data_IF_691824090844
#
_entry.id   IF_691824090844
#
_cell.length_a   1.000
_cell.length_b   1.000
_cell.length_c   1.000
_cell.angle_alpha   90.00
_cell.angle_beta   90.00
_cell.angle_gamma   90.00
#
_symmetry.space_group_name_H-M   'P 1'
#
loop_
_entity.id
_entity.type
_entity.pdbx_description
1 polymer ?
#
# COMPACT_ATOMS: atom_id res chain seq x y z
N UNK A 1 14.36 16.99 -26.38
CA UNK A 1 13.58 16.09 -25.03
C UNK A 1 13.97 14.84 -26.30
N UNK A 2 15.36 13.96 -25.98
CA UNK A 2 15.91 13.17 -26.69
C UNK A 2 15.49 12.01 -26.63
N UNK A 3 15.11 11.03 -27.83
CA UNK A 3 14.44 9.66 -27.61
C UNK A 3 14.81 8.62 -27.12
N UNK A 4 14.39 8.51 -25.61
CA UNK A 4 14.33 7.96 -24.55
C UNK A 4 14.77 5.91 -25.59
N UNK A 5 14.44 5.47 -26.61
CA UNK A 5 14.15 4.64 -27.48
C UNK A 5 15.82 4.14 -27.39
N UNK A 6 16.03 2.97 -26.62
CA UNK A 6 17.59 2.03 -27.17
C UNK A 6 18.08 2.63 -25.36
N UNK A 7 17.72 3.55 -24.87
CA UNK A 7 18.62 3.88 -23.48
C UNK A 7 18.84 2.27 -22.61
N UNK A 8 19.70 2.10 -22.21
CA UNK A 8 20.41 0.82 -21.32
C UNK A 8 20.36 1.20 -19.94
N UNK A 9 19.70 0.23 -19.05
CA UNK A 9 19.91 0.39 -17.61
C UNK A 9 20.82 -0.35 -16.99
N UNK A 10 21.65 -0.72 -15.84
CA UNK A 10 21.89 -2.03 -15.21
C UNK A 10 20.15 -2.45 -14.60
N UNK A 11 19.54 -1.85 -13.72
CA UNK A 11 18.29 -2.52 -13.50
C UNK A 11 17.36 -1.17 -14.18
N UNK A 12 16.18 -1.74 -14.73
CA UNK A 12 14.95 -1.62 -14.77
C UNK A 12 13.92 -2.14 -13.31
N UNK A 13 13.77 -1.12 -13.05
CA UNK A 13 12.33 -1.70 -11.94
C UNK A 13 10.77 -1.27 -12.64
N UNK A 14 9.75 -2.11 -12.42
CA UNK A 14 8.23 -1.67 -12.97
C UNK A 14 7.22 -1.27 -11.77
N UNK A 15 6.99 -0.44 -11.44
CA UNK A 15 6.23 0.32 -10.24
C UNK A 15 6.92 1.30 -9.70
N UNK A 16 5.96 2.52 -9.50
CA UNK A 16 6.68 3.55 -8.60
C UNK A 16 5.85 3.45 -7.50
N UNK A 17 5.41 2.72 -6.67
CA UNK A 17 5.15 2.00 -5.80
C UNK A 17 6.17 2.37 -4.30
N UNK A 18 5.97 2.06 -2.88
CA UNK A 18 6.82 2.08 -1.99
C UNK A 18 7.97 1.00 -2.24
N UNK A 19 7.63 -0.20 -2.26
CA UNK A 19 8.51 -1.34 -2.82
C UNK A 19 9.35 -1.23 -4.23
N UNK A 20 8.99 -0.45 -5.17
CA UNK A 20 9.84 0.17 -5.99
C UNK A 20 10.64 1.13 -5.80
N UNK A 21 10.39 2.17 -5.44
CA UNK A 21 10.29 3.05 -4.90
C UNK A 21 12.17 3.07 -3.96
N UNK A 22 11.91 1.89 -3.06
CA UNK A 22 12.97 1.87 -1.89
C UNK A 22 13.80 0.73 -2.51
N UNK A 23 13.58 -0.03 -3.20
CA UNK A 23 14.76 -1.16 -4.29
C UNK A 23 15.02 0.17 -5.23
N UNK A 24 14.33 0.94 -5.72
CA UNK A 24 15.64 2.11 -6.39
C UNK A 24 16.53 2.88 -5.68
N UNK A 25 16.13 3.23 -4.75
CA UNK A 25 16.93 3.82 -3.34
C UNK A 25 18.17 2.83 -2.55
N UNK A 26 17.97 1.78 -2.63
CA UNK A 26 19.11 0.55 -2.28
C UNK A 26 19.68 0.33 -3.60
N UNK A 27 19.45 0.21 -4.77
CA UNK A 27 20.69 0.01 -5.69
C UNK A 27 20.98 1.62 -6.01
N UNK A 28 20.59 2.46 -6.15
CA UNK A 28 21.11 3.74 -6.71
C UNK A 28 22.41 3.97 -5.53
N UNK A 29 21.80 3.69 -4.20
CA UNK A 29 22.60 3.80 -3.49
C UNK A 29 24.49 3.13 -3.35
N UNK A 30 24.25 1.53 -4.15
CA UNK A 30 25.18 1.28 -4.54
C UNK A 30 25.59 1.66 -5.77
N UNK A 31 25.29 2.65 -6.27
CA UNK A 31 26.30 3.02 -7.50
C UNK A 31 25.57 2.35 -8.96
N UNK A 32 24.36 1.34 -8.87
CA UNK A 32 23.59 0.71 -10.05
C UNK A 32 22.73 2.13 -10.55
N UNK A 33 23.02 1.95 -11.83
CA UNK A 33 22.20 2.76 -12.62
C UNK A 33 20.58 2.94 -12.78
N UNK A 34 19.89 2.84 -12.09
CA UNK A 34 18.53 2.62 -12.06
C UNK A 34 17.56 3.50 -13.06
N UNK A 35 16.45 2.77 -14.01
CA UNK A 35 15.36 3.02 -14.18
C UNK A 35 13.98 2.63 -13.51
N UNK A 36 12.81 3.63 -13.04
CA UNK A 36 11.23 2.94 -13.09
C UNK A 36 10.62 3.90 -13.65
N UNK A 37 10.13 2.38 -14.15
CA UNK A 37 8.36 2.36 -15.31
C UNK A 37 7.31 2.68 -14.74
N UNK A 38 6.53 4.00 -14.69
CA UNK A 38 5.28 3.96 -14.05
C UNK A 38 4.19 3.67 -14.56
N UNK A 39 2.96 3.42 -14.92
CA UNK A 39 2.26 3.10 -15.99
C UNK A 39 1.35 4.49 -15.47
N UNK A 40 1.10 4.70 -14.43
CA UNK A 40 0.37 6.08 -13.56
C UNK A 40 1.36 7.39 -14.60
N UNK A 41 0.36 8.58 -14.09
CA UNK A 41 0.64 9.85 -14.66
C UNK A 41 1.83 10.39 -13.07
N UNK A 42 2.01 9.89 -12.30
CA UNK A 42 2.65 10.03 -10.99
C UNK A 42 2.20 8.98 -9.84
N UNK A 43 2.38 9.64 -8.75
CA UNK A 43 2.35 8.28 -7.54
C UNK A 43 0.85 8.20 -7.38
N UNK A 44 0.27 6.92 -7.06
CA UNK A 44 -0.54 6.39 -6.88
C UNK A 44 -1.55 7.53 -5.34
N UNK A 45 -2.44 7.85 -5.66
CA UNK A 45 -2.95 8.82 -4.41
C UNK A 45 -4.47 7.98 -3.71
N UNK A 46 -4.50 7.05 -4.08
CA UNK A 46 -6.23 5.97 -3.60
C UNK A 46 -5.43 5.72 -2.15
N UNK A 47 -6.44 5.78 -1.12
CA UNK A 47 -6.29 5.30 0.29
C UNK A 47 -5.22 3.73 -0.29
N UNK A 48 -4.56 3.52 0.51
CA UNK A 48 -3.43 2.24 0.66
C UNK A 48 -3.27 2.49 2.16
N UNK A 49 -1.87 1.57 2.69
CA UNK A 49 -1.77 1.53 3.92
C UNK A 49 -1.02 2.68 4.43
N UNK A 50 -1.13 2.87 5.74
CA UNK A 50 -1.07 3.77 6.47
C UNK A 50 -0.52 3.79 7.48
N UNK A 51 -0.08 2.49 8.41
CA UNK A 51 0.58 1.84 9.47
C UNK A 51 1.86 1.31 9.04
N UNK A 52 3.11 1.41 9.31
CA UNK A 52 4.44 0.92 9.06
C UNK A 52 4.81 0.61 10.35
N UNK A 53 5.56 -0.73 10.32
CA UNK A 53 5.98 -1.30 11.77
C UNK A 53 7.53 -1.06 11.56
N UNK A 54 8.22 -1.32 12.61
CA UNK A 54 9.72 -1.15 13.22
C UNK A 54 10.75 -1.81 12.03
N UNK A 55 10.21 -2.87 11.21
CA UNK A 55 11.14 -2.93 10.23
C UNK A 55 11.14 -2.73 9.16
N UNK A 56 10.00 -1.58 8.71
CA UNK A 56 10.64 -0.96 7.98
C UNK A 56 10.81 0.26 8.32
N UNK A 57 10.82 0.74 9.34
CA UNK A 57 11.44 1.93 9.84
C UNK A 57 13.01 1.60 9.84
N UNK A 58 13.61 0.40 10.00
CA UNK A 58 14.84 0.30 10.05
C UNK A 58 15.37 0.33 8.84
N UNK A 59 14.50 0.34 7.49
CA UNK A 59 15.01 0.31 6.06
C UNK A 59 15.07 1.06 5.51
N UNK A 60 13.91 2.55 6.38
CA UNK A 60 13.83 3.89 5.96
C UNK A 60 14.90 4.67 6.60
N UNK A 61 15.83 4.01 7.58
CA UNK A 61 16.58 4.15 7.80
C UNK A 61 18.32 4.16 7.45
N UNK A 62 17.79 2.73 6.93
CA UNK A 62 19.28 2.74 6.21
C UNK A 62 19.05 3.03 5.01
N UNK A 63 18.31 3.56 4.08
CA UNK A 63 18.15 4.92 2.91
C UNK A 63 18.18 5.95 3.68
N UNK A 64 18.20 6.54 4.52
CA UNK A 64 18.42 8.02 5.22
C UNK A 64 17.29 8.55 4.71
N UNK A 65 15.59 8.12 5.29
CA UNK A 65 14.43 8.87 4.60
C UNK A 65 13.80 8.90 5.53
N UNK A 66 14.12 8.28 7.23
CA UNK A 66 12.95 8.46 7.98
C UNK A 66 12.76 9.49 8.84
N UNK A 67 13.95 10.20 8.82
CA UNK A 67 13.59 11.48 9.75
C UNK A 67 12.56 12.46 8.32
N UNK A 68 12.44 12.57 7.52
CA UNK A 68 11.50 12.94 6.79
C UNK A 68 10.60 12.01 6.92
N UNK A 69 10.28 11.02 6.63
CA UNK A 69 9.04 10.47 7.31
C UNK A 69 8.29 11.21 8.29
N UNK A 70 9.36 10.49 9.17
CA UNK A 70 8.81 11.39 11.20
C UNK A 70 8.06 12.84 10.83
N UNK A 71 8.90 13.38 10.27
CA UNK A 71 7.71 14.66 10.42
C UNK A 71 6.75 15.21 9.69
N UNK A 72 6.14 14.09 8.90
CA UNK A 72 4.89 14.02 8.46
C UNK A 72 3.81 12.92 8.70
N UNK A 73 4.72 12.05 9.68
CA UNK A 73 4.06 10.74 10.17
C UNK A 73 3.45 11.02 11.75
N UNK A 74 2.72 10.32 12.04
CA UNK A 74 1.97 9.76 13.59
C UNK A 74 2.83 8.97 14.30
N UNK A 75 3.07 8.95 15.33
CA UNK A 75 3.59 8.05 16.11
C UNK A 75 2.31 6.80 16.51
N UNK A 76 2.70 5.70 16.31
CA UNK A 76 1.42 4.76 16.56
C UNK A 76 1.86 3.82 17.53
N UNK A 77 1.75 4.37 18.74
CA UNK A 77 2.17 3.89 20.16
C UNK A 77 0.95 3.22 20.69
N UNK A 78 0.26 3.60 20.57
CA UNK A 78 -0.95 2.99 21.44
C UNK A 78 -1.90 1.91 20.50
N UNK A 79 -2.26 0.75 20.47
CA UNK A 79 -3.18 0.17 19.63
C UNK A 79 -4.49 -0.05 20.70
N UNK A 80 -5.50 -0.37 20.32
CA UNK A 80 -6.98 -0.39 21.43
C UNK A 80 -7.56 -1.19 20.78
N UNK A 81 -8.30 -2.04 21.33
CA UNK A 81 -9.44 -3.05 21.29
C UNK A 81 -10.75 -2.50 21.53
N UNK A 82 -11.64 -2.60 20.99
CA UNK A 82 -12.99 -2.42 21.20
C UNK A 82 -13.94 -3.30 20.74
N UNK A 83 -15.00 -3.47 21.62
CA UNK A 83 -16.11 -4.19 21.78
C UNK A 83 -17.50 -3.17 21.78
N UNK A 84 -18.54 -3.80 20.84
CA UNK A 84 -19.89 -3.04 21.22
C UNK A 84 -19.98 -2.14 19.67
N UNK A 85 -21.19 -1.63 19.55
CA UNK A 85 -21.93 -0.98 18.31
C UNK A 85 -22.17 0.85 19.03
N UNK A 86 -21.51 1.37 17.61
CA UNK A 86 -22.18 2.96 17.82
C UNK A 86 -21.93 3.42 19.29
N UNK A 87 -22.65 4.30 20.19
CA UNK A 87 -22.30 5.12 20.86
C UNK A 87 -22.27 4.02 22.10
N UNK A 88 -22.54 2.64 22.02
CA UNK A 88 -22.05 2.04 23.37
C UNK A 88 -20.71 0.88 23.50
N UNK A 89 -19.43 1.56 22.36
CA UNK A 89 -18.36 1.04 22.36
C UNK A 89 -17.48 0.88 23.47
N UNK A 90 -16.86 -0.02 24.47
CA UNK A 90 -16.47 -0.28 25.00
C UNK A 90 -14.91 -0.26 24.99
N UNK A 91 -13.73 0.11 25.66
CA UNK A 91 -12.32 -0.51 25.36
C UNK A 91 -11.64 -1.48 25.93
N UNK A 92 -11.86 -2.41 25.44
CA UNK A 92 -12.04 -4.16 26.48
C UNK A 92 -10.51 -3.87 26.24
N UNK A 93 -9.56 -3.91 25.99
CA UNK A 93 -8.12 -3.91 26.30
C UNK A 93 -7.24 -2.70 25.45
N UNK A 94 -6.00 -2.47 25.13
CA UNK A 94 -4.66 -1.70 25.06
C UNK A 94 -3.77 -2.33 25.03
N UNK A 95 -2.75 -2.07 24.10
CA UNK A 95 -0.74 -2.17 23.97
C UNK A 95 -0.61 -1.06 23.85
N UNK A 96 0.26 -0.43 25.04
CA UNK A 96 1.20 0.63 24.55
C UNK A 96 2.20 0.13 24.40
N UNK A 97 2.92 1.31 23.29
CA UNK A 97 4.17 0.52 22.61
C UNK A 97 5.24 1.32 22.74
N UNK A 98 6.39 1.36 23.15
CA UNK A 98 7.15 2.03 23.83
C UNK A 98 8.34 2.47 22.40
N UNK A 99 8.51 4.07 22.10
CA UNK A 99 9.41 4.46 21.71
C UNK A 99 10.76 4.09 22.29
N UNK A 100 11.36 3.49 21.13
CA UNK A 100 13.04 2.74 21.18
C UNK A 100 13.04 1.46 22.58
N UNK A 101 11.47 0.88 22.70
CA UNK A 101 11.14 -0.47 23.23
C UNK A 101 12.06 -1.70 22.51
N UNK A 102 12.70 -2.29 22.50
CA UNK A 102 13.11 -3.86 22.50
C UNK A 102 11.66 -4.72 22.37
N UNK A 103 10.55 -4.38 22.79
CA UNK A 103 10.07 -5.89 22.78
C UNK A 103 8.61 -5.66 22.35
N UNK A 104 7.82 -4.05 22.06
CA UNK A 104 6.86 -3.73 21.58
C UNK A 104 7.40 -2.14 21.09
N UNK A 105 8.39 -2.12 20.14
CA UNK A 105 8.90 -0.72 19.82
C UNK A 105 7.91 -0.18 18.75
N UNK A 106 7.05 1.29 18.95
CA UNK A 106 6.27 1.96 18.11
C UNK A 106 6.27 2.16 16.66
N UNK A 107 5.56 2.02 16.05
CA UNK A 107 5.27 2.27 14.49
C UNK A 107 5.24 3.56 13.74
N UNK A 108 4.96 4.22 12.60
CA UNK A 108 4.44 5.00 11.96
C UNK A 108 3.48 4.92 11.33
N UNK A 109 2.24 5.80 11.62
CA UNK A 109 1.27 5.80 11.01
C UNK A 109 1.78 7.25 9.63
N UNK A 110 1.45 6.81 8.54
CA UNK A 110 1.81 7.87 7.19
C UNK A 110 0.73 7.46 6.09
N UNK A 111 0.13 8.40 4.95
CA UNK A 111 -0.58 7.78 4.36
C UNK A 111 0.80 7.30 3.14
N UNK A 112 0.19 6.32 2.67
CA UNK A 112 0.89 5.58 1.34
C UNK A 112 1.46 7.04 0.53
N UNK A 113 0.44 7.36 -0.38
CA UNK A 113 0.55 8.58 -1.19
C UNK A 113 1.85 9.78 -0.82
N UNK A 114 2.04 10.00 0.59
CA UNK A 114 2.84 10.56 1.33
C UNK A 114 3.95 10.14 1.73
N UNK A 115 4.63 9.01 2.04
CA UNK A 115 5.25 8.25 2.11
C UNK A 115 5.86 8.13 1.16
N UNK A 116 5.40 7.79 -0.53
CA UNK A 116 6.03 7.14 -1.90
C UNK A 116 6.23 8.58 -2.27
N UNK A 117 6.15 9.83 -2.40
CA UNK A 117 6.38 11.21 -2.55
C UNK A 117 7.43 11.27 -1.88
N UNK A 118 7.63 11.21 -0.56
CA UNK A 118 9.20 11.50 0.41
C UNK A 118 9.85 10.53 -0.27
N UNK A 119 9.81 9.31 -0.63
CA UNK A 119 11.17 8.38 -1.45
C UNK A 119 11.18 8.74 -2.47
N UNK A 120 10.44 9.09 -3.60
CA UNK A 120 10.68 9.82 -5.05
C UNK A 120 11.55 10.80 -5.21
N UNK A 121 10.72 11.88 -3.96
CA UNK A 121 11.89 13.00 -3.68
C UNK A 121 13.02 12.85 -3.16
N UNK A 122 13.56 12.36 -2.42
CA UNK A 122 14.51 11.77 -1.99
C UNK A 122 15.83 10.73 -3.14
N UNK A 123 14.44 10.27 -3.47
CA UNK A 123 15.16 9.31 -4.83
C UNK A 123 15.84 10.80 -6.04
N UNK A 124 15.15 11.43 -6.14
CA UNK A 124 15.45 12.30 -7.40
C UNK A 124 16.49 13.09 -6.93
N UNK A 125 16.93 13.65 -5.55
CA UNK A 125 17.32 14.60 -5.34
C UNK A 125 18.72 14.34 -4.96
N UNK A 126 19.06 12.56 -4.74
CA UNK A 126 20.26 12.43 -4.55
C UNK A 126 21.09 11.41 -5.36
N UNK A 127 20.24 11.03 -6.13
CA UNK A 127 20.68 9.73 -7.15
C UNK A 127 20.47 10.38 -8.78
N UNK A 128 21.16 9.69 -9.48
CA UNK A 128 21.04 10.02 -11.07
C UNK A 128 20.17 9.09 -11.50
N UNK A 129 18.93 8.72 -11.04
CA UNK A 129 17.84 7.52 -10.82
C UNK A 129 16.89 8.50 -11.95
N UNK A 130 16.10 7.08 -13.04
CA UNK A 130 15.00 8.15 -13.51
C UNK A 130 13.88 7.60 -13.24
N UNK A 131 12.83 7.95 -12.97
CA UNK A 131 11.53 7.85 -12.83
C UNK A 131 10.11 8.23 -14.25
N UNK A 132 10.33 7.09 -15.15
CA UNK A 132 9.19 7.72 -16.06
C UNK A 132 7.92 6.99 -15.86
N UNK A 133 6.68 8.11 -15.44
CA UNK A 133 5.91 8.38 -15.81
C UNK A 133 4.78 8.30 -17.00
N UNK A 134 3.90 7.47 -17.22
CA UNK A 134 2.82 7.24 -17.85
C UNK A 134 3.59 5.97 -19.03
N UNK A 135 4.71 4.91 -18.73
CA UNK A 135 5.22 4.15 -19.33
C UNK A 135 4.32 2.42 -18.47
N UNK A 136 3.45 2.04 -19.72
CA UNK A 136 3.07 0.61 -19.22
C UNK A 136 3.90 -0.54 -20.26
N UNK A 137 4.12 -1.69 -19.36
CA UNK A 137 5.10 -2.72 -20.03
C UNK A 137 3.97 -3.42 -20.45
N UNK A 138 3.95 -3.21 -21.76
CA UNK A 138 3.50 -4.15 -22.47
C UNK A 138 3.98 -6.09 -23.04
N UNK A 139 4.98 -5.33 -23.26
CA UNK A 139 5.82 -7.10 -24.12
C UNK A 139 7.78 -7.14 -23.25
N UNK A 140 7.73 -8.20 -22.51
CA UNK A 140 9.09 -8.44 -21.92
C UNK A 140 9.68 -9.59 -22.61
N UNK A 141 11.04 -9.47 -23.26
CA UNK A 141 11.56 -10.59 -23.44
C UNK A 141 13.42 -10.68 -23.16
N UNK A 142 13.77 -11.84 -22.28
CA UNK A 142 14.49 -11.65 -21.95
C UNK A 142 16.02 -12.59 -22.81
N UNK A 143 17.12 -12.65 -22.59
CA UNK A 143 18.38 -13.57 -22.82
C UNK A 143 18.92 -13.80 -21.96
N UNK A 144 20.03 -14.45 -22.14
CA UNK A 144 21.29 -14.63 -20.91
C UNK A 144 22.03 -13.59 -20.58
N UNK A 145 22.15 -12.67 -21.05
CA UNK A 145 22.86 -11.30 -20.89
C UNK A 145 22.20 -9.58 -20.70
N UNK A 146 20.60 -10.10 -21.63
CA UNK A 146 19.86 -8.74 -21.33
C UNK A 146 18.15 -8.95 -21.76
N UNK A 147 17.48 -7.64 -21.19
CA UNK A 147 16.26 -8.06 -20.56
C UNK A 147 15.59 -6.79 -21.76
N UNK A 148 15.24 -7.12 -22.41
CA UNK A 148 14.19 -6.00 -23.67
C UNK A 148 12.72 -5.63 -23.17
N UNK A 149 12.49 -4.50 -22.78
CA UNK A 149 10.99 -3.90 -22.04
C UNK A 149 10.44 -3.07 -23.44
N UNK A 150 9.18 -3.24 -23.61
CA UNK A 150 8.71 -2.44 -24.26
C UNK A 150 6.82 -1.78 -23.62
N UNK A 151 6.96 -0.36 -24.04
CA UNK A 151 6.12 -0.05 -23.12
C UNK A 151 4.97 1.37 -23.80
N UNK A 152 3.93 0.84 -23.60
CA UNK A 152 2.87 2.10 -24.33
C UNK A 152 3.03 3.14 -23.68
N UNK A 153 2.61 4.49 -24.08
CA UNK A 153 2.56 5.26 -23.57
C UNK A 153 0.88 5.68 -23.35
N UNK A 154 0.67 6.43 -22.22
CA UNK A 154 -0.68 6.74 -21.54
C UNK A 154 -1.55 7.24 -22.83
N UNK A 155 -1.04 8.20 -23.37
CA UNK A 155 -1.89 9.10 -24.68
C UNK A 155 -1.67 8.66 -25.78
N UNK A 156 -1.92 7.35 -26.33
CA UNK A 156 -1.77 6.48 -27.23
C UNK A 156 -0.16 6.66 -27.96
N UNK A 157 1.14 7.70 -28.02
CA UNK A 157 2.24 8.10 -28.36
C UNK A 157 2.67 6.78 -28.75
N UNK A 158 3.80 6.77 -29.74
CA UNK A 158 4.74 5.82 -29.75
C UNK A 158 5.27 5.25 -28.67
N UNK A 159 5.41 3.68 -29.20
CA UNK A 159 5.72 2.58 -28.42
C UNK A 159 7.40 2.64 -27.75
N UNK A 160 8.07 2.84 -26.53
CA UNK A 160 9.07 3.27 -26.48
C UNK A 160 9.69 1.75 -25.67
N UNK A 161 11.23 1.30 -25.92
CA UNK A 161 11.73 0.59 -25.62
C UNK A 161 13.12 0.43 -24.84
N UNK A 162 13.47 -0.06 -24.06
CA UNK A 162 13.91 -0.04 -22.73
C UNK A 162 15.03 -1.32 -22.68
N UNK A 163 16.45 -1.43 -22.22
CA UNK A 163 16.76 -2.36 -21.99
C UNK A 163 17.64 -2.12 -20.85
N UNK A 164 18.10 -3.62 -20.00
CA UNK A 164 18.86 -3.45 -18.65
C UNK A 164 19.39 -5.22 -18.56
N UNK A 165 20.30 -4.89 -17.67
CA UNK A 165 20.76 -6.08 -17.22
C UNK A 165 19.89 -7.01 -16.50
N UNK A 166 19.24 -6.36 -15.81
CA UNK A 166 17.96 -6.87 -14.75
C UNK A 166 16.85 -5.97 -14.58
N UNK A 167 15.42 -7.10 -14.43
CA UNK A 167 14.37 -6.25 -14.28
C UNK A 167 14.06 -6.80 -13.29
N UNK A 168 13.21 -5.71 -11.95
CA UNK A 168 12.32 -6.00 -10.90
C UNK A 168 10.75 -5.45 -11.35
N UNK A 169 9.79 -6.37 -10.89
CA UNK A 169 8.60 -6.12 -11.10
C UNK A 169 8.18 -5.72 -9.71
N UNK A 170 7.72 -4.51 -9.32
CA UNK A 170 6.98 -4.11 -8.08
C UNK A 170 5.66 -3.27 -8.66
N UNK A 171 5.41 -4.03 -9.49
CA UNK A 171 3.58 -3.61 -9.98
C UNK A 171 2.51 -3.80 -9.64
N UNK A 172 2.55 -4.46 -8.37
CA UNK A 172 1.28 -4.17 -7.44
C UNK A 172 0.67 -6.03 -7.75
N UNK A 173 -0.57 -6.00 -7.64
CA UNK A 173 -1.45 -7.50 -7.13
C UNK A 173 -1.37 -8.17 -8.50
N UNK A 174 -1.78 -7.33 -9.48
CA UNK A 174 -2.13 -7.21 -10.59
C UNK A 174 -0.98 -7.35 -11.91
N UNK A 175 0.18 -7.39 -11.46
CA UNK A 175 1.77 -7.51 -12.20
C UNK A 175 1.54 -7.85 -13.64
N UNK A 176 2.33 -7.17 -14.38
CA UNK A 176 1.99 -7.23 -15.92
C UNK A 176 3.12 -7.79 -15.92
N UNK A 177 4.32 -7.41 -15.28
CA UNK A 177 5.95 -8.48 -15.34
C UNK A 177 5.57 -9.81 -14.99
N UNK A 178 4.85 -10.12 -13.81
CA UNK A 178 4.35 -11.39 -13.53
C UNK A 178 3.72 -12.37 -14.43
N UNK A 179 2.90 -11.43 -15.02
CA UNK A 179 1.93 -12.24 -16.02
C UNK A 179 2.87 -12.23 -17.64
N UNK A 180 3.46 -11.42 -17.90
CA UNK A 180 4.51 -11.65 -19.07
C UNK A 180 5.43 -12.82 -18.49
N UNK A 181 6.11 -13.02 -17.99
CA UNK A 181 6.97 -13.80 -17.41
C UNK A 181 6.45 -15.39 -17.22
N UNK A 182 4.73 -15.45 -17.57
CA UNK A 182 3.97 -16.71 -17.15
C UNK A 182 3.95 -17.37 -15.66
N UNK A 183 4.40 -16.47 -14.73
CA UNK A 183 4.34 -16.97 -13.35
C UNK A 183 2.97 -16.64 -12.49
N UNK A 184 2.59 -18.54 -12.53
CA UNK A 184 1.38 -18.45 -11.74
C UNK A 184 1.19 -17.71 -10.63
N UNK A 185 0.00 -17.22 -10.03
CA UNK A 185 -0.65 -16.38 -8.67
C UNK A 185 -1.25 -17.60 -7.88
N UNK A 186 -0.64 -18.29 -7.01
CA UNK A 186 -1.36 -18.98 -6.37
C UNK A 186 -1.57 -18.78 -5.14
N UNK A 187 -3.03 -19.72 -4.82
CA UNK A 187 -3.99 -19.24 -3.35
C UNK A 187 -5.56 -18.97 -3.65
N UNK A 188 -5.97 -17.96 -3.18
CA UNK A 188 -7.54 -17.76 -2.86
C UNK A 188 -7.54 -16.20 -2.58
N UNK A 189 -8.79 -15.93 -2.78
CA UNK A 189 -9.38 -14.47 -2.71
C UNK A 189 -11.25 -14.68 -2.22
N UNK A 190 -11.36 -14.02 -1.15
CA UNK A 190 -12.82 -14.09 -0.27
C UNK A 190 -13.37 -13.76 -1.08
N UNK A 191 -14.48 -14.92 -1.83
CA UNK A 191 -15.94 -14.18 -2.83
C UNK A 191 -16.45 -13.51 -2.35
N UNK A 192 -17.12 -13.44 -0.93
CA UNK A 192 -18.02 -12.94 -0.92
C UNK A 192 -18.40 -11.67 -0.03
N UNK A 193 -16.63 -11.14 0.40
CA UNK A 193 -16.53 -9.94 0.85
C UNK A 193 -15.80 -8.99 -0.08
N UNK A 194 -16.02 -8.04 0.19
CA UNK A 194 -14.72 -6.91 -0.07
C UNK A 194 -14.57 -6.20 0.87
N UNK A 195 -13.52 -5.04 0.91
CA UNK A 195 -12.92 -3.70 1.76
C UNK A 195 -13.25 -2.99 1.69
N UNK A 196 -13.95 -1.94 2.28
CA UNK A 196 -13.82 -0.70 2.24
C UNK A 196 -12.76 0.09 2.76
N UNK A 197 -11.76 0.65 2.55
CA UNK A 197 -10.88 1.83 3.28
C UNK A 197 -11.16 3.15 2.82
N UNK A 198 -12.35 4.17 3.65
CA UNK A 198 -12.44 5.68 3.79
C UNK A 198 -11.26 6.23 4.39
N UNK A 199 -11.41 7.28 4.01
CA UNK A 199 -10.26 8.65 4.68
C UNK A 199 -11.19 9.52 4.76
N UNK A 200 -11.24 10.25 6.17
CA UNK A 200 -12.37 11.09 6.83
C UNK A 200 -11.90 11.66 7.84
N UNK A 201 -12.58 12.84 7.91
CA UNK A 201 -12.66 13.88 9.02
C UNK A 201 -13.21 13.25 10.48
N UNK A 202 -13.03 12.98 11.28
CA UNK A 202 -13.98 12.42 12.49
C UNK A 202 -13.55 12.42 13.99
N UNK A 203 -13.97 13.17 15.35
CA UNK A 203 -13.56 13.80 16.69
C UNK A 203 -13.39 12.04 16.84
N UNK A 204 -12.94 11.41 16.62
CA UNK A 204 -12.69 10.00 17.27
C UNK A 204 -11.87 10.19 18.30
N UNK A 205 -10.83 11.32 18.78
CA UNK A 205 -9.91 10.96 20.40
C UNK A 205 -11.38 11.67 21.18
N UNK A 206 -12.54 12.54 21.14
CA UNK A 206 -13.05 12.59 21.79
C UNK A 206 -14.07 12.01 22.34
N UNK A 207 -14.23 10.10 21.76
CA UNK A 207 -14.44 9.21 22.13
C UNK A 207 -13.47 8.68 22.86
N UNK A 208 -11.74 8.97 23.50
CA UNK A 208 -10.93 7.60 23.36
C UNK A 208 -10.30 7.17 22.48
N UNK A 209 -10.62 7.20 20.76
CA UNK A 209 -9.82 6.42 20.02
C UNK A 209 -8.74 7.13 20.30
N UNK A 210 -7.61 6.04 20.10
CA UNK A 210 -5.93 6.06 20.11
C UNK A 210 -5.85 5.81 18.65
N UNK A 211 -4.09 6.02 19.09
CA UNK A 211 -3.53 5.91 17.30
C UNK A 211 -4.25 4.59 16.43
N UNK A 212 -3.76 3.02 16.50
CA UNK A 212 -4.63 2.43 15.86
C UNK A 212 -5.88 2.02 16.70
N UNK A 213 -6.85 1.31 16.43
CA UNK A 213 -8.09 0.89 17.08
C UNK A 213 -8.76 -0.20 15.74
N UNK A 214 -8.85 -1.13 17.08
CA UNK A 214 -9.96 -2.55 16.34
C UNK A 214 -11.43 -2.57 16.82
N UNK A 215 -11.54 -2.39 16.15
CA UNK A 215 -13.39 -3.02 16.61
C UNK A 215 -13.87 -4.14 16.07
N UNK A 216 -13.74 -4.83 17.34
CA UNK A 216 -14.02 -6.32 16.95
C UNK A 216 -16.06 -6.47 17.05
N UNK A 217 -16.08 -6.87 16.32
CA UNK A 217 -17.63 -7.35 15.90
C UNK A 217 -17.68 -8.44 14.99
N UNK A 218 -18.90 -9.15 14.88
CA UNK A 218 -18.64 -10.47 13.91
C UNK A 218 -18.94 -9.79 12.16
N UNK A 219 -19.72 -8.99 12.67
CA UNK A 219 -20.77 -8.20 11.14
C UNK A 219 -20.13 -6.58 10.96
N UNK A 220 -19.83 -5.94 11.89
CA UNK A 220 -19.56 -4.68 11.87
C UNK A 220 -18.05 -3.92 12.36
N UNK A 221 -17.27 -4.98 12.23
CA UNK A 221 -15.47 -4.90 12.59
C UNK A 221 -15.24 -3.96 11.83
N UNK A 222 -13.99 -2.99 12.17
CA UNK A 222 -13.40 -2.12 12.06
C UNK A 222 -12.02 -1.70 12.35
N UNK A 223 -11.14 -1.05 11.26
CA UNK A 223 -9.73 -0.68 11.91
C UNK A 223 -9.78 0.87 11.34
N UNK A 224 -9.65 1.55 12.85
CA UNK A 224 -9.57 2.85 12.55
C UNK A 224 -8.27 3.37 13.27
N UNK A 225 -7.77 3.89 12.32
CA UNK A 225 -6.23 4.86 12.34
C UNK A 225 -5.79 5.94 12.13
N UNK A 226 -5.55 6.73 12.78
CA UNK A 226 -4.67 8.28 12.44
C UNK A 226 -3.88 8.27 11.22
N UNK A 227 -3.90 9.09 10.30
CA UNK A 227 -3.18 9.34 9.35
C UNK A 227 -2.33 10.36 9.70
N UNK A 228 -2.62 11.13 10.13
CA UNK A 228 -2.28 12.36 10.15
C UNK A 228 -2.19 13.66 11.72
N UNK A 229 -1.81 14.44 11.38
CA UNK A 229 -1.97 15.15 12.89
C UNK A 229 -3.13 16.62 12.98
N UNK A 230 -3.55 16.40 11.39
CA UNK A 230 -4.53 17.27 10.74
C UNK A 230 -6.36 17.16 10.80
N UNK A 231 -6.25 15.76 11.83
CA UNK A 231 -7.36 15.09 12.10
C UNK A 231 -8.05 14.42 11.26
N UNK A 232 -7.29 13.80 10.17
CA UNK A 232 -7.98 12.41 9.33
C UNK A 232 -7.60 11.15 10.08
N UNK A 233 -8.41 10.02 9.39
CA UNK A 233 -8.28 8.90 9.85
C UNK A 233 -8.68 8.03 8.77
N UNK A 234 -8.03 6.75 8.86
CA UNK A 234 -8.94 6.05 8.18
C UNK A 234 -9.71 4.95 8.85
N UNK A 235 -10.58 4.48 8.23
CA UNK A 235 -11.77 3.50 8.84
C UNK A 235 -11.79 2.39 7.43
N UNK A 236 -11.16 1.55 8.06
CA UNK A 236 -11.27 0.26 7.39
C UNK A 236 -12.69 -0.95 7.27
N UNK A 237 -13.64 -1.38 6.51
CA UNK A 237 -14.71 -2.15 7.36
C UNK A 237 -14.72 -3.46 5.60
N UNK A 238 -15.24 -4.44 6.58
CA UNK A 238 -16.02 -5.41 5.61
C UNK A 238 -17.18 -5.02 5.05
N UNK A 239 -17.21 -5.18 3.31
CA UNK A 239 -18.79 -5.22 2.89
C UNK A 239 -19.03 -6.39 1.64
N UNK A 240 -20.43 -6.73 1.95
CA UNK A 240 -20.31 -7.73 0.60
C UNK A 240 -20.17 -7.45 -0.71
N UNK A 241 -19.61 -8.08 -1.08
CA UNK A 241 -18.49 -8.08 -2.27
C UNK A 241 -19.77 -7.63 -3.68
N UNK A 242 -19.32 -6.87 -4.60
CA UNK A 242 -20.03 -6.65 -5.89
C UNK A 242 -20.95 -5.47 -5.98
N UNK A 243 -20.51 -4.57 -4.58
CA UNK A 243 -21.19 -3.37 -4.87
C UNK A 243 -20.44 -2.54 -5.90
N UNK A 244 -21.22 -1.57 -6.27
CA UNK A 244 -20.89 -0.10 -6.89
C UNK A 244 -19.37 0.68 -5.76
N UNK A 245 -19.10 1.39 -6.56
CA UNK A 245 -18.87 2.57 -5.40
C UNK A 245 -20.00 3.76 -5.04
N UNK A 246 -20.95 3.79 -6.03
CA UNK A 246 -22.43 4.29 -5.05
C UNK A 246 -23.49 3.56 -4.71
N UNK A 247 -23.55 2.35 -4.56
CA UNK A 247 -23.49 1.85 -3.42
C UNK A 247 -23.23 1.62 -2.29
N UNK A 248 -22.06 1.66 -2.58
CA UNK A 248 -21.53 1.81 -1.05
C UNK A 248 -21.06 3.03 -0.32
N UNK A 249 -21.50 3.93 -1.22
CA UNK A 249 -21.54 5.35 -0.52
C UNK A 249 -23.18 5.73 0.01
N UNK A 250 -23.86 5.11 -0.69
CA UNK A 250 -25.50 4.88 -0.14
C UNK A 250 -25.73 3.95 1.17
N UNK A 251 -24.81 3.19 1.39
CA UNK A 251 -24.73 2.35 2.19
C UNK A 251 -24.09 2.72 3.85
N UNK A 252 -23.06 4.00 3.42
CA UNK A 252 -22.31 4.46 4.30
C UNK A 252 -22.47 4.71 5.21
N UNK A 253 -23.38 5.78 5.38
CA UNK A 253 -24.22 6.33 7.03
C UNK A 253 -24.68 4.81 7.98
N UNK A 254 -25.18 3.63 7.15
CA UNK A 254 -25.55 2.45 8.00
C UNK A 254 -24.46 2.01 8.84
N UNK A 255 -23.65 1.70 7.84
CA UNK A 255 -21.61 1.32 8.58
C UNK A 255 -21.48 1.85 9.66
N UNK A 256 -21.68 3.45 9.70
CA UNK A 256 -20.94 4.63 10.36
C UNK A 256 -21.22 4.50 11.83
N UNK A 257 -22.86 4.14 11.07
CA UNK A 257 -23.92 4.33 12.70
C UNK A 257 -23.61 3.05 13.70
N UNK A 258 -22.69 2.42 13.14
CA UNK A 258 -22.31 0.55 13.91
C UNK A 258 -20.63 1.41 14.40
N UNK A 259 -20.02 2.23 13.61
CA UNK A 259 -18.50 2.32 13.26
C UNK A 259 -18.55 3.08 14.33
N UNK A 260 -18.60 4.48 14.18
CA UNK A 260 -17.87 5.73 14.47
C UNK A 260 -18.75 6.12 15.96
N UNK A 261 -18.26 6.05 16.91
CA UNK A 261 -18.83 6.06 18.65
C UNK A 261 -19.48 7.98 18.33
N UNK A 262 -20.65 7.94 18.85
CA UNK A 262 -21.21 9.49 18.85
C UNK A 262 -22.19 9.65 17.61
N UNK A 263 -22.25 8.84 16.64
CA UNK A 263 -23.09 8.85 15.34
C UNK A 263 -24.51 9.01 16.16
N UNK A 264 -25.29 9.71 15.62
CA UNK A 264 -25.09 10.68 14.36
C UNK A 264 -25.26 11.77 14.73
N UNK A 265 -24.53 12.35 16.25
CA UNK A 265 -24.80 13.76 16.94
C UNK A 265 -23.66 14.80 16.29
N UNK A 266 -22.50 13.68 16.11
CA UNK A 266 -21.18 14.04 15.42
C UNK A 266 -20.96 13.62 13.86
N UNK A 267 -20.95 14.63 13.00
CA UNK A 267 -20.60 14.73 11.04
C UNK A 267 -19.59 14.24 10.83
N UNK A 268 -19.59 13.64 10.05
CA UNK A 268 -18.13 13.31 9.28
C UNK A 268 -17.89 13.90 7.89
N UNK A 269 -16.77 14.00 7.28
CA UNK A 269 -16.54 14.50 6.32
C UNK A 269 -15.69 13.13 6.03
N UNK A 270 -16.20 12.74 4.71
CA UNK A 270 -15.68 11.97 3.53
C UNK A 270 -14.85 12.29 2.64
N UNK A 271 -13.37 11.86 2.73
CA UNK A 271 -12.17 12.51 1.84
C UNK A 271 -12.02 11.87 1.02
N UNK A 272 -11.77 10.86 1.39
CA UNK A 272 -11.56 9.16 -0.43
C UNK A 272 -12.38 8.29 0.41
N UNK A 273 -12.68 7.50 -0.33
CA UNK A 273 -13.52 6.10 -0.47
C UNK A 273 -12.52 4.99 -1.33
N UNK A 274 -12.13 3.96 -1.20
CA UNK A 274 -11.61 3.06 -2.24
C UNK A 274 -12.33 1.42 -1.49
N UNK A 275 -12.80 1.03 -2.54
CA UNK A 275 -13.06 -0.51 -2.26
C UNK A 275 -11.77 -1.63 -2.92
N UNK A 276 -11.23 -2.73 -1.96
CA UNK A 276 -10.36 -3.33 -2.84
C UNK A 276 -10.72 -5.10 -2.23
N UNK A 277 -10.74 -6.05 -2.76
CA UNK A 277 -10.39 -7.40 -2.69
C UNK A 277 -9.53 -7.79 -2.37
N UNK A 278 -10.18 -8.70 -0.89
CA UNK A 278 -8.81 -9.09 -0.51
C UNK A 278 -8.08 -10.33 -0.64
N UNK A 279 -7.02 -10.50 -0.94
CA UNK A 279 -6.47 -11.69 -1.46
C UNK A 279 -5.14 -12.67 -0.48
N UNK A 280 -5.43 -13.83 -0.68
CA UNK A 280 -4.31 -14.49 0.05
C UNK A 280 -3.58 -15.49 -1.16
N UNK A 281 -2.52 -14.62 -1.58
CA UNK A 281 -1.32 -15.14 -2.97
C UNK A 281 -0.43 -15.05 -2.72
N UNK A 282 0.55 -15.87 -3.56
CA UNK A 282 1.88 -15.91 -3.98
C UNK A 282 2.46 -16.32 -5.28
N UNK A 283 3.18 -15.96 -5.88
CA UNK A 283 4.00 -16.41 -6.62
C UNK A 283 4.47 -17.37 -6.92
N UNK A 284 4.24 -18.58 -7.71
CA UNK A 284 5.53 -19.75 -7.67
C UNK A 284 7.06 -20.13 -7.41
N UNK A 285 7.07 -18.48 -8.29
CA UNK A 285 8.27 -18.26 -7.96
C UNK A 285 8.49 -16.66 -8.13
N UNK A 286 9.91 -16.55 -7.24
CA UNK A 286 10.08 -14.86 -7.10
C UNK A 286 11.13 -14.28 -8.11
N UNK A 287 11.51 -15.29 -9.40
CA UNK A 287 12.55 -15.10 -10.02
C UNK A 287 12.35 -16.13 -11.28
N UNK A 288 12.74 -15.39 -12.54
CA UNK A 288 12.84 -15.75 -13.71
C UNK A 288 14.31 -15.57 -14.38
N UNK A 289 15.09 -16.25 -14.43
CA UNK A 289 15.94 -15.86 -15.75
C UNK A 289 15.90 -14.23 -14.94
N UNK A 290 16.39 -13.17 -15.34
CA UNK A 290 16.80 -12.06 -15.33
C UNK A 290 16.01 -10.99 -14.73
N UNK A 291 14.54 -12.13 -14.32
CA UNK A 291 13.49 -11.01 -13.45
C UNK A 291 13.40 -11.21 -12.47
N UNK A 292 12.91 -10.45 -11.71
CA UNK A 292 12.59 -10.75 -9.93
C UNK A 292 11.49 -9.92 -9.87
N UNK A 293 10.16 -10.40 -8.92
CA UNK A 293 9.11 -9.88 -8.03
C UNK A 293 9.10 -9.36 -7.02
N UNK A 294 8.60 -8.50 -6.62
CA UNK A 294 8.91 -7.80 -5.21
C UNK A 294 7.50 -7.07 -4.67
N UNK A 295 7.13 -7.02 -3.38
CA UNK A 295 5.91 -6.99 -2.90
C UNK A 295 4.69 -7.11 -3.40
N UNK A 296 4.17 -6.92 -3.83
CA UNK A 296 2.16 -7.15 -4.21
C UNK A 296 2.56 -8.02 -5.67
N UNK A 297 3.60 -7.83 -6.66
CA UNK A 297 3.45 -8.56 -7.28
C UNK A 297 4.03 -9.99 -7.13
N UNK A 298 4.99 -9.91 -6.01
CA UNK A 298 5.30 -11.19 -5.26
C UNK A 298 4.34 -11.61 -4.72
N UNK A 299 3.66 -11.28 -3.90
CA UNK A 299 3.15 -11.83 -3.10
C UNK A 299 1.28 -10.97 -2.59
N UNK A 300 1.02 -11.29 -2.07
CA UNK A 300 -0.28 -10.34 -1.82
C UNK A 300 -0.82 -11.07 -0.07
N UNK A 301 -1.29 -10.66 0.96
CA UNK A 301 -1.57 -11.21 1.87
C UNK A 301 -2.90 -10.34 2.80
N UNK A 302 -3.61 -11.20 3.76
CA UNK A 302 -4.84 -10.14 4.43
C UNK A 302 -3.99 -9.77 5.55
N UNK A 303 -3.89 -8.48 5.62
CA UNK A 303 -3.68 -8.31 7.12
C UNK A 303 -4.01 -8.18 8.29
N UNK A 304 -5.24 -8.71 8.04
CA UNK A 304 -6.24 -8.69 9.60
C UNK A 304 -7.20 -10.62 9.56
N UNK A 305 -6.39 -10.99 9.25
CA UNK A 305 -6.71 -12.79 9.63
C UNK A 305 -7.14 -13.02 11.13
N UNK A 306 -6.57 -11.94 12.23
CA UNK A 306 -6.40 -12.09 13.58
C UNK A 306 -7.76 -11.23 13.93
N UNK A 307 -8.58 -10.71 13.13
CA UNK A 307 -9.92 -9.82 13.54
C UNK A 307 -11.35 -10.83 12.97
N UNK A 308 -11.07 -11.49 11.73
CA UNK A 308 -12.49 -12.03 11.42
C UNK A 308 -12.38 -13.30 12.35
N UNK A 309 -12.59 -12.98 13.62
CA UNK A 309 -12.81 -14.33 14.47
C UNK A 309 -13.46 -15.45 13.94
N UNK A 310 -12.80 -16.56 13.91
CA UNK A 310 -13.66 -17.98 14.02
C UNK A 310 -14.79 -18.14 12.47
N UNK A 311 -14.72 -17.64 11.38
CA UNK A 311 -14.96 -18.54 10.12
C UNK A 311 -14.56 -19.54 10.03
N UNK A 312 -14.55 -20.52 10.41
CA UNK A 312 -13.81 -21.91 10.40
C UNK A 312 -14.18 -22.51 8.70
N UNK A 313 -15.12 -22.26 7.75
CA UNK A 313 -16.16 -22.50 6.93
C UNK A 313 -14.85 -22.46 5.66
N UNK A 314 -13.65 -21.99 5.45
CA UNK A 314 -12.81 -21.38 4.82
C UNK A 314 -12.00 -22.40 4.55
N UNK A 315 -11.35 -23.14 5.61
CA UNK A 315 -10.63 -24.29 5.19
C UNK A 315 -10.64 -25.44 4.96
#
# INVERSE_FOLDING_TARGET
MGSLTGEHFDVIIVGAGPVGLLTAINLANRGIKVAILERGEGIDQSPRATSYQPCVMAEMEETGILEDVKKKAMVNNILSFWKGSGSQKERVAYVEKLEGGDVFPAGLNCGQPVLAGIILDHLLRRYDAKVLFGQKVEELEQTESLVTVVCSHLDDGPRTTFTCDWLVGADGAGSSVRKLLGIEFEGFSWPKEDFVATNLRYPFKKYGFTTANFVMDDVNWAVVTVIDNTGLWRCAFGIRAGLTNEQIRAELDDHYKRILPGWPGEGYELVQLNRYKPHQRCATQFRKGRCFLAGDAAHVQFPFLLLMGHKTDYF
#
